data_IF_806283025878
#
_entry.id   IF_806283025878
#
_cell.length_a   1.000
_cell.length_b   1.000
_cell.length_c   1.000
_cell.angle_alpha   90.00
_cell.angle_beta   90.00
_cell.angle_gamma   90.00
#
_symmetry.space_group_name_H-M   'P 1'
#
loop_
_entity.id
_entity.type
_entity.pdbx_description
1 polymer ?
#
# COMPACT_ATOMS: atom_id res chain seq x y z
N UNK A 1 -46.19 22.55 13.27
CA UNK A 1 -45.32 22.69 12.21
C UNK A 1 -44.98 20.93 11.80
N UNK A 2 -45.01 20.91 10.17
CA UNK A 2 -44.69 19.38 9.64
C UNK A 2 -43.76 19.13 9.88
N UNK A 3 -43.08 18.24 10.41
CA UNK A 3 -41.79 17.61 10.75
C UNK A 3 -40.79 17.85 9.44
N UNK A 4 -39.80 18.86 8.89
CA UNK A 4 -39.14 18.42 7.47
C UNK A 4 -38.63 16.92 7.65
N UNK A 5 -38.62 16.76 6.92
CA UNK A 5 -38.31 14.86 6.36
C UNK A 5 -36.90 15.14 6.25
N UNK A 6 -36.37 13.61 6.56
CA UNK A 6 -34.81 13.40 6.76
C UNK A 6 -34.31 12.85 5.58
N UNK A 7 -33.31 13.20 4.79
CA UNK A 7 -32.86 12.40 3.49
C UNK A 7 -31.07 11.86 3.85
N UNK A 8 -30.85 9.99 3.70
CA UNK A 8 -29.46 10.13 3.86
C UNK A 8 -29.20 10.02 2.33
N UNK A 9 -27.77 10.68 2.21
CA UNK A 9 -27.31 10.49 0.83
C UNK A 9 -25.34 10.03 1.63
N UNK A 10 -25.37 9.03 1.12
CA UNK A 10 -23.72 8.24 1.20
C UNK A 10 -23.25 8.26 0.16
N UNK A 11 -21.57 8.98 -0.06
CA UNK A 11 -20.66 9.46 -0.51
C UNK A 11 -19.58 9.41 -0.45
N UNK A 12 -18.54 9.26 -1.36
CA UNK A 12 -17.10 9.21 -1.01
C UNK A 12 -16.40 10.86 -1.34
N UNK A 13 -17.20 11.41 -2.34
CA UNK A 13 -17.03 12.97 -2.56
C UNK A 13 -15.05 13.29 -2.53
N UNK A 14 -14.42 12.35 -3.33
CA UNK A 14 -12.55 12.85 -3.26
C UNK A 14 -12.68 13.81 -4.06
N UNK A 15 -13.24 13.79 -5.23
CA UNK A 15 -13.14 15.50 -6.17
C UNK A 15 -14.51 15.24 -6.50
N UNK A 16 -14.96 16.35 -6.16
CA UNK A 16 -16.47 16.98 -6.34
C UNK A 16 -16.53 17.18 -7.95
N UNK A 17 -18.07 16.69 -8.08
CA UNK A 17 -18.22 16.80 -9.76
C UNK A 17 -19.72 17.18 -9.64
N UNK A 18 -20.47 17.36 -11.16
CA UNK A 18 -21.52 17.55 -11.62
C UNK A 18 -22.30 16.21 -10.51
N UNK A 19 -22.56 15.47 -10.67
CA UNK A 19 -23.05 14.05 -9.97
C UNK A 19 -23.17 14.36 -8.64
N UNK A 20 -22.29 14.62 -7.77
CA UNK A 20 -22.18 15.15 -6.32
C UNK A 20 -23.11 16.63 -6.00
N UNK A 21 -22.94 17.29 -7.23
CA UNK A 21 -23.76 17.84 -7.10
C UNK A 21 -25.42 18.16 -7.40
N UNK A 22 -25.55 17.17 -8.10
CA UNK A 22 -26.78 17.01 -8.78
C UNK A 22 -27.83 15.93 -7.68
N UNK A 23 -27.03 15.03 -6.84
CA UNK A 23 -27.89 14.21 -6.00
C UNK A 23 -28.06 14.84 -4.92
N UNK A 24 -27.45 16.16 -3.87
CA UNK A 24 -27.33 17.11 -2.83
C UNK A 24 -28.58 17.76 -3.40
N UNK A 25 -28.94 18.27 -5.20
CA UNK A 25 -30.26 19.15 -5.38
C UNK A 25 -30.96 18.40 -5.33
N UNK A 26 -31.39 16.96 -6.11
CA UNK A 26 -32.40 16.09 -5.61
C UNK A 26 -32.92 16.05 -4.32
N UNK A 27 -32.01 15.38 -3.09
CA UNK A 27 -32.07 15.31 -1.98
C UNK A 27 -32.98 16.39 -1.24
N UNK A 28 -31.85 17.88 -1.47
CA UNK A 28 -32.73 19.40 -0.83
C UNK A 28 -34.24 19.35 -1.24
N UNK A 29 -34.98 18.56 -2.24
CA UNK A 29 -36.62 18.87 -2.67
C UNK A 29 -37.05 17.76 -2.14
N UNK A 30 -36.57 17.20 -0.89
CA UNK A 30 -37.58 15.89 -0.43
C UNK A 30 -37.20 16.36 0.84
N UNK A 31 -35.93 17.45 1.33
CA UNK A 31 -36.07 17.63 3.12
C UNK A 31 -35.08 17.59 3.69
N UNK A 32 -34.36 17.84 4.84
CA UNK A 32 -33.29 18.27 5.18
C UNK A 32 -32.22 16.65 5.22
N UNK A 33 -30.83 17.59 4.66
CA UNK A 33 -29.75 16.54 3.80
C UNK A 33 -28.67 16.35 4.86
N UNK A 34 -28.89 15.07 5.44
CA UNK A 34 -28.04 14.45 6.31
C UNK A 34 -26.57 13.66 5.04
N UNK A 35 -25.57 14.10 5.32
CA UNK A 35 -24.27 13.60 4.21
C UNK A 35 -23.45 12.46 4.86
N UNK A 36 -23.73 11.09 4.80
CA UNK A 36 -22.53 10.26 5.42
C UNK A 36 -21.40 10.55 4.39
N UNK A 37 -19.99 10.98 4.41
CA UNK A 37 -19.17 11.24 4.19
C UNK A 37 -18.07 9.40 4.21
N UNK A 38 -18.20 8.62 3.59
CA UNK A 38 -17.14 7.49 3.15
C UNK A 38 -15.63 8.09 4.26
N UNK A 39 -15.14 7.46 5.49
CA UNK A 39 -14.21 7.37 6.09
C UNK A 39 -13.01 6.88 5.11
N UNK A 40 -11.56 7.33 5.51
CA UNK A 40 -10.73 6.38 4.01
C UNK A 40 -10.64 5.32 4.45
N UNK A 41 -10.31 4.36 5.70
CA UNK A 41 -10.85 3.24 5.83
C UNK A 41 -12.09 2.56 4.96
N UNK A 42 -13.50 3.12 5.09
CA UNK A 42 -14.24 2.71 4.58
C UNK A 42 -13.86 2.48 3.01
N UNK A 43 -13.60 3.75 2.28
CA UNK A 43 -13.18 3.41 1.23
C UNK A 43 -11.85 2.58 0.55
N UNK A 44 -11.31 2.01 1.55
CA UNK A 44 -9.89 1.28 1.11
C UNK A 44 -10.35 -0.33 1.33
N UNK A 45 -11.87 -0.23 1.71
CA UNK A 45 -12.15 -1.56 2.13
C UNK A 45 -12.71 -2.03 0.38
N UNK A 46 -12.86 -1.39 -0.35
CA UNK A 46 -13.20 -1.59 -1.90
C UNK A 46 -12.66 -1.11 -3.32
N UNK A 47 -12.05 -0.05 -2.62
CA UNK A 47 -11.53 0.63 -3.69
C UNK A 47 -9.92 1.25 -3.62
N UNK A 48 -9.72 2.13 -3.94
CA UNK A 48 -8.19 2.75 -3.96
C UNK A 48 -8.37 4.07 -3.04
N UNK A 49 -7.58 3.85 -2.25
CA UNK A 49 -7.05 5.46 -0.95
C UNK A 49 -7.95 6.16 -1.86
N UNK A 50 -8.84 7.34 -1.43
CA UNK A 50 -9.14 8.46 -2.28
C UNK A 50 -7.66 9.58 -2.23
N UNK A 51 -7.79 10.67 -2.98
CA UNK A 51 -6.80 11.64 -2.90
C UNK A 51 -6.67 11.88 -1.50
N UNK A 52 -7.87 12.70 -1.50
CA UNK A 52 -8.25 14.02 -0.08
C UNK A 52 -8.81 13.49 0.92
N UNK A 53 -8.26 13.99 2.04
CA UNK A 53 -8.64 13.02 3.46
C UNK A 53 -9.33 13.09 3.49
N UNK A 54 -10.77 11.95 4.82
CA UNK A 54 -11.99 12.43 5.09
C UNK A 54 -12.38 13.82 5.74
N UNK A 55 -11.15 13.95 6.12
CA UNK A 55 -11.53 15.33 7.09
C UNK A 55 -11.67 16.70 6.29
N UNK A 56 -10.52 17.04 5.07
CA UNK A 56 -10.83 17.47 3.87
C UNK A 56 -12.11 17.66 2.90
N UNK A 57 -12.22 15.81 3.03
CA UNK A 57 -13.80 15.80 2.11
C UNK A 57 -14.77 15.83 2.55
N UNK A 58 -15.03 15.75 4.64
CA UNK A 58 -16.04 16.11 5.10
C UNK A 58 -16.13 17.49 5.14
N UNK A 59 -14.67 18.49 5.21
CA UNK A 59 -14.86 19.97 4.95
C UNK A 59 -15.88 20.70 3.93
N UNK A 60 -14.93 20.05 2.71
CA UNK A 60 -15.27 20.25 1.70
C UNK A 60 -17.08 20.38 1.44
N UNK A 61 -17.81 18.95 1.79
CA UNK A 61 -18.94 18.67 1.69
C UNK A 61 -20.25 19.31 2.52
N UNK A 62 -19.28 19.53 3.99
CA UNK A 62 -20.16 20.66 4.99
C UNK A 62 -20.66 22.04 4.16
N UNK A 63 -19.79 22.46 3.51
CA UNK A 63 -19.89 23.71 2.77
C UNK A 63 -20.66 23.85 1.74
N UNK A 64 -20.83 22.54 1.08
CA UNK A 64 -21.71 22.42 -0.27
C UNK A 64 -22.93 22.95 0.11
N UNK A 65 -23.09 23.87 -0.99
CA UNK A 65 -25.53 24.78 -0.67
C UNK A 65 -26.22 23.05 -0.87
N UNK A 66 -26.68 23.35 0.40
CA UNK A 66 -28.01 22.17 0.19
C UNK A 66 -27.78 20.96 1.55
N UNK A 67 -26.22 21.11 1.47
CA UNK A 67 -26.00 19.93 3.02
C UNK A 67 -26.26 20.60 4.11
N UNK A 68 -27.21 19.76 5.31
CA UNK A 68 -27.19 20.42 6.82
C UNK A 68 -26.74 19.88 7.50
N UNK A 69 -26.17 18.84 7.01
CA UNK A 69 -25.40 18.12 8.29
C UNK A 69 -24.56 17.06 7.24
N UNK A 70 -23.25 17.29 7.89
CA UNK A 70 -21.79 15.89 7.54
C UNK A 70 -21.97 14.60 8.96
N UNK A 71 -22.08 13.48 8.31
CA UNK A 71 -21.60 12.68 9.24
C UNK A 71 -20.84 11.62 9.03
N UNK A 72 -19.82 11.01 9.81
CA UNK A 72 -18.67 10.13 9.07
C UNK A 72 -19.74 8.47 9.12
N UNK A 73 -19.43 8.14 7.69
CA UNK A 73 -19.72 6.69 7.32
C UNK A 73 -18.55 5.98 7.26
N UNK A 74 -18.33 5.10 8.52
CA UNK A 74 -17.01 4.37 8.66
C UNK A 74 -17.32 3.11 8.00
N UNK A 75 -18.11 2.17 7.24
CA UNK A 75 -18.09 1.48 6.91
C UNK A 75 -19.21 1.59 5.24
N UNK A 76 -18.48 0.50 4.08
CA UNK A 76 -19.25 0.46 2.89
C UNK A 76 -20.72 0.23 3.41
N UNK A 77 -21.39 -0.63 4.27
CA UNK A 77 -22.80 -0.91 5.23
C UNK A 77 -23.34 0.77 5.63
N UNK A 78 -24.78 1.26 4.99
CA UNK A 78 -25.07 2.06 5.16
C UNK A 78 -25.88 2.14 6.89
N UNK A 79 -26.26 1.18 7.20
CA UNK A 79 -27.37 0.33 7.94
C UNK A 79 -26.46 1.00 9.60
N UNK A 80 -25.69 1.20 9.79
CA UNK A 80 -25.23 1.56 11.44
C UNK A 80 -25.54 3.73 11.21
N UNK A 81 -25.24 3.55 10.59
CA UNK A 81 -25.52 5.46 10.48
C UNK A 81 -27.18 5.52 10.10
N UNK A 82 -28.00 4.81 9.30
CA UNK A 82 -29.68 4.81 9.16
C UNK A 82 -30.26 4.72 10.40
N UNK A 83 -29.65 3.57 11.20
CA UNK A 83 -30.15 3.05 12.54
C UNK A 83 -30.47 4.06 13.54
N UNK A 84 -29.13 4.98 13.64
CA UNK A 84 -28.87 6.68 14.48
C UNK A 84 -30.05 7.99 14.13
N UNK A 85 -29.27 7.55 12.36
CA UNK A 85 -30.44 9.36 12.10
C UNK A 85 -31.84 8.80 11.48
N UNK A 86 -32.10 7.69 11.47
CA UNK A 86 -33.74 7.35 11.23
C UNK A 86 -34.46 8.00 10.36
N UNK A 87 -33.35 8.24 8.85
CA UNK A 87 -33.95 8.97 7.64
C UNK A 87 -35.57 8.57 7.15
N UNK A 88 -36.12 9.78 6.54
CA UNK A 88 -37.22 9.14 5.36
C UNK A 88 -36.88 8.76 4.52
N UNK A 89 -35.88 9.15 3.89
CA UNK A 89 -35.59 8.56 2.47
C UNK A 89 -33.75 8.43 2.71
N UNK A 90 -33.74 7.50 1.90
CA UNK A 90 -31.84 7.43 1.46
C UNK A 90 -31.90 7.69 -0.05
N UNK A 91 -31.18 8.88 -0.96
CA UNK A 91 -30.99 8.57 -2.17
C UNK A 91 -29.69 8.53 -2.56
N UNK A 92 -29.70 7.56 -3.71
CA UNK A 92 -28.16 7.18 -4.58
C UNK A 92 -28.60 7.15 -5.83
N UNK A 93 -27.43 7.13 -6.75
CA UNK A 93 -27.68 6.70 -7.88
C UNK A 93 -27.95 5.70 -8.50
N UNK A 94 -28.23 5.36 -9.07
CA UNK A 94 -28.75 4.25 -9.65
C UNK A 94 -27.73 2.96 -10.05
N UNK A 95 -26.38 2.99 -10.22
CA UNK A 95 -25.68 2.63 -10.22
C UNK A 95 -25.20 1.26 -9.35
N UNK A 96 -26.15 1.71 -8.31
CA UNK A 96 -25.50 0.34 -6.99
C UNK A 96 -26.74 -0.93 -7.16
N UNK A 97 -27.81 -0.65 -8.08
CA UNK A 97 -28.74 -1.80 -8.39
C UNK A 97 -27.51 -2.95 -9.18
N UNK A 98 -26.47 -2.57 -9.40
CA UNK A 98 -25.56 -3.49 -10.06
C UNK A 98 -24.20 -3.15 -9.90
N UNK A 99 -23.49 -4.38 -9.66
CA UNK A 99 -21.80 -4.67 -9.17
C UNK A 99 -21.86 -4.58 -7.72
N UNK A 100 -20.77 -4.11 -7.05
CA UNK A 100 -19.99 -4.38 -5.23
C UNK A 100 -21.00 -3.97 -4.22
N UNK A 101 -21.96 -3.14 -4.92
CA UNK A 101 -22.71 -2.44 -4.08
C UNK A 101 -24.15 -2.93 -3.88
N UNK A 102 -24.57 -3.58 -4.53
CA UNK A 102 -25.85 -4.59 -4.77
C UNK A 102 -26.53 -4.91 -3.65
N UNK A 103 -25.71 -5.49 -2.79
CA UNK A 103 -25.82 -6.21 -1.22
C UNK A 103 -26.01 -4.97 -1.05
N UNK A 104 -24.75 -4.25 -0.36
CA UNK A 104 -25.51 -3.09 0.65
C UNK A 104 -26.87 -2.35 -0.18
N UNK A 105 -26.71 -2.32 -1.17
CA UNK A 105 -28.37 -1.75 -1.49
C UNK A 105 -29.69 -2.26 -0.69
N UNK A 106 -29.68 -3.71 -1.28
CA UNK A 106 -30.32 -4.62 -0.52
C UNK A 106 -30.19 -4.51 1.36
N UNK A 107 -29.77 -4.29 1.51
CA UNK A 107 -29.36 -4.11 3.39
C UNK A 107 -30.12 -2.51 3.62
N UNK A 108 -29.96 -1.49 2.39
CA UNK A 108 -30.41 -0.06 3.03
C UNK A 108 -31.85 -0.05 2.82
N UNK A 109 -32.47 -0.81 1.99
CA UNK A 109 -34.06 -1.01 1.77
C UNK A 109 -34.76 -1.79 3.01
N UNK A 110 -33.73 -2.87 3.13
CA UNK A 110 -34.73 -3.69 4.34
C UNK A 110 -34.64 -3.06 5.73
N UNK A 111 -33.34 -2.59 6.43
CA UNK A 111 -33.34 -1.29 7.63
C UNK A 111 -34.67 -0.86 7.46
N UNK A 112 -34.13 0.42 6.14
CA UNK A 112 -35.31 1.95 6.61
C UNK A 112 -37.11 1.63 6.24
N UNK A 113 -36.65 0.49 6.16
CA UNK A 113 -38.42 -0.09 5.56
C UNK A 113 -39.24 -0.45 6.99
N UNK A 114 -38.29 -0.62 8.43
CA UNK A 114 -38.45 -0.81 9.53
C UNK A 114 -38.95 0.20 10.36
N UNK A 115 -39.21 1.71 9.44
CA UNK A 115 -39.58 2.74 10.19
C UNK A 115 -40.49 3.68 8.56
N UNK A 116 -40.98 2.91 8.09
CA UNK A 116 -40.87 3.44 6.85
C UNK A 116 -40.86 4.08 5.67
N UNK A 117 -39.52 4.36 5.89
CA UNK A 117 -38.55 4.84 5.11
C UNK A 117 -38.22 4.36 3.56
N UNK A 118 -37.59 4.95 2.67
CA UNK A 118 -37.81 4.72 1.36
C UNK A 118 -36.73 5.29 0.57
N UNK A 119 -36.02 4.05 -0.04
CA UNK A 119 -34.78 4.20 -1.19
C UNK A 119 -35.30 4.86 -2.41
N UNK A 120 -34.67 5.87 -2.80
CA UNK A 120 -34.67 6.88 -3.97
C UNK A 120 -33.62 6.36 -5.14
N UNK A 121 -33.66 6.06 -6.09
CA UNK A 121 -32.66 6.03 -7.28
C UNK A 121 -32.98 7.09 -7.71
N UNK A 122 -31.90 8.02 -8.42
CA UNK A 122 -31.69 8.60 -9.20
C UNK A 122 -30.91 8.29 -10.64
N UNK A 123 -31.11 9.05 -11.42
CA UNK A 123 -30.21 8.16 -12.88
C UNK A 123 -28.74 8.75 -12.41
N UNK A 124 -28.11 7.99 -12.92
CA UNK A 124 -26.76 8.25 -12.11
C UNK A 124 -25.89 9.43 -13.09
N UNK A 125 -25.51 10.38 -12.88
CA UNK A 125 -24.86 11.41 -14.04
C UNK A 125 -24.13 10.86 -14.85
N UNK A 126 -24.53 11.09 -16.42
CA UNK A 126 -23.36 10.41 -17.52
C UNK A 126 -22.41 11.82 -17.56
N UNK A 127 -20.99 11.33 -17.87
CA UNK A 127 -20.11 11.99 -18.59
C UNK A 127 -18.89 12.46 -17.64
N UNK A 128 -19.11 12.44 -15.77
CA UNK A 128 -17.91 12.51 -14.95
C UNK A 128 -18.38 11.95 -14.10
N UNK A 129 -17.29 10.88 -13.33
CA UNK A 129 -17.22 9.67 -12.42
C UNK A 129 -15.73 10.56 -11.34
N UNK A 130 -16.05 9.85 -10.24
CA UNK A 130 -14.76 9.80 -9.51
C UNK A 130 -14.18 8.95 -9.64
N UNK A 131 -14.35 8.04 -10.00
CA UNK A 131 -13.25 6.88 -11.03
C UNK A 131 -12.71 7.43 -12.17
N UNK A 132 -13.62 8.18 -12.74
CA UNK A 132 -12.91 8.72 -14.63
C UNK A 132 -11.50 9.53 -14.16
N UNK A 133 -12.15 10.88 -12.79
CA UNK A 133 -11.04 11.97 -12.62
C UNK A 133 -10.02 11.07 -12.10
N UNK A 134 -10.13 10.11 -11.09
CA UNK A 134 -9.16 9.54 -10.43
C UNK A 134 -8.13 8.98 -11.41
N UNK A 135 -8.76 8.02 -12.53
CA UNK A 135 -8.02 7.75 -14.19
C UNK A 135 -7.21 8.41 -14.93
N UNK A 136 -7.86 10.19 -14.95
CA UNK A 136 -6.91 11.29 -15.88
C UNK A 136 -5.86 11.32 -14.19
N UNK A 137 -6.22 11.70 -13.40
CA UNK A 137 -5.04 11.77 -12.36
C UNK A 137 -3.81 11.04 -12.73
N UNK A 138 -3.63 9.87 -12.77
CA UNK A 138 -3.05 8.39 -13.00
C UNK A 138 -2.42 8.79 -14.31
N UNK A 139 -3.07 9.24 -15.19
CA UNK A 139 -2.59 9.67 -16.41
C UNK A 139 -1.80 11.45 -16.46
N UNK A 140 -2.35 11.90 -15.56
CA UNK A 140 -0.98 13.29 -15.33
C UNK A 140 0.29 12.83 -14.52
N UNK A 141 0.17 11.59 -13.97
CA UNK A 141 0.88 10.85 -12.78
C UNK A 141 0.93 11.94 -11.14
N UNK A 142 2.29 11.42 -10.48
CA UNK A 142 2.01 11.56 -9.00
C UNK A 142 3.18 12.54 -8.73
N UNK A 143 2.98 13.31 -8.09
CA UNK A 143 3.79 14.24 -7.41
C UNK A 143 4.74 13.59 -6.28
N UNK A 144 6.08 13.91 -6.07
CA UNK A 144 7.00 13.29 -4.81
C UNK A 144 6.35 13.27 -3.85
N UNK A 145 5.74 14.64 -3.31
CA UNK A 145 5.48 14.84 -1.95
C UNK A 145 3.51 14.07 -2.01
N UNK A 146 2.97 13.77 -3.05
CA UNK A 146 1.51 12.89 -3.00
C UNK A 146 1.92 11.71 -2.93
N UNK A 147 2.91 10.79 -3.47
CA UNK A 147 3.57 9.26 -3.60
C UNK A 147 4.21 8.93 -1.89
N UNK A 148 4.73 10.11 -1.24
CA UNK A 148 5.48 9.77 -0.22
C UNK A 148 4.52 9.57 1.26
N UNK A 149 3.46 10.65 1.19
CA UNK A 149 2.69 10.95 2.30
C UNK A 149 1.47 9.63 2.16
N UNK A 150 1.88 8.66 1.17
CA UNK A 150 0.76 7.74 0.99
C UNK A 150 0.70 6.13 1.40
N UNK A 151 1.94 6.21 1.96
CA UNK A 151 2.28 4.74 2.95
C UNK A 151 1.46 4.63 4.14
N UNK A 152 1.57 6.11 4.69
CA UNK A 152 1.43 6.21 5.82
C UNK A 152 -0.13 6.43 5.55
N UNK A 153 -0.89 6.84 4.83
CA UNK A 153 -2.57 6.54 4.83
C UNK A 153 -2.88 5.14 4.43
N UNK A 154 -2.33 4.51 3.62
CA UNK A 154 -2.68 2.58 3.45
C UNK A 154 -2.51 2.37 4.70
N UNK A 155 -1.12 2.39 5.36
CA UNK A 155 -1.13 2.22 6.99
C UNK A 155 -2.25 1.96 7.64
N UNK A 156 -2.49 3.26 7.69
CA UNK A 156 -3.80 3.59 8.48
C UNK A 156 -4.97 3.08 8.29
N UNK A 157 -5.44 3.05 6.60
CA UNK A 157 -6.86 2.57 6.55
C UNK A 157 -6.91 1.43 5.98
N UNK A 158 -5.95 0.53 6.37
CA UNK A 158 -6.14 -1.22 5.83
C UNK A 158 -5.66 -1.65 7.04
N UNK A 159 -6.22 -3.15 6.69
CA UNK A 159 -5.68 -4.10 7.55
C UNK A 159 -4.09 -4.00 7.03
N UNK A 160 -3.79 -4.49 6.38
CA UNK A 160 -2.80 -5.06 5.62
C UNK A 160 -2.41 -4.01 4.11
N UNK A 161 -1.19 -3.89 3.83
CA UNK A 161 -0.53 -2.98 2.89
C UNK A 161 0.31 -4.35 2.36
N UNK A 162 -0.32 -4.18 0.92
CA UNK A 162 0.85 -5.46 0.28
C UNK A 162 1.61 -4.63 -0.57
N UNK A 163 3.53 -5.21 -0.41
CA UNK A 163 4.63 -4.73 -1.27
C UNK A 163 4.98 -5.69 -2.07
N UNK A 164 5.11 -5.06 -3.67
CA UNK A 164 6.20 -6.12 -4.16
C UNK A 164 7.25 -5.36 -4.79
N UNK A 165 8.09 -6.50 -4.89
CA UNK A 165 9.37 -6.13 -5.26
C UNK A 165 9.62 -5.44 -6.97
N UNK A 166 10.65 -4.45 -7.09
CA UNK A 166 10.01 -3.73 -8.18
C UNK A 166 12.30 -3.50 -8.47
N UNK A 167 12.82 -3.55 -9.32
CA UNK A 167 14.20 -3.46 -9.80
C UNK A 167 14.28 -3.02 -11.18
N UNK A 168 13.55 -2.60 -11.95
CA UNK A 168 13.21 -1.56 -12.68
C UNK A 168 12.04 -1.15 -13.16
N UNK A 169 11.71 -0.29 -14.10
CA UNK A 169 10.87 0.16 -14.86
C UNK A 169 9.37 -1.12 -15.23
N UNK A 170 9.66 -2.15 -15.78
CA UNK A 170 8.88 -2.94 -15.75
C UNK A 170 8.13 -3.75 -14.70
N UNK A 171 9.02 -4.07 -14.07
CA UNK A 171 8.93 -4.56 -12.89
C UNK A 171 8.00 -3.82 -12.04
N UNK A 172 7.91 -2.47 -12.08
CA UNK A 172 7.24 -1.73 -11.77
C UNK A 172 5.76 -1.17 -12.22
N UNK A 173 6.11 -1.74 -13.42
CA UNK A 173 4.56 -1.55 -14.01
C UNK A 173 3.29 -2.53 -13.88
N UNK A 174 4.31 -3.62 -13.68
CA UNK A 174 3.32 -5.04 -13.33
C UNK A 174 2.83 -4.89 -11.80
N UNK A 175 3.99 -4.14 -10.84
CA UNK A 175 3.31 -3.71 -9.49
C UNK A 175 1.99 -2.86 -10.07
N UNK A 176 2.60 -1.89 -10.34
CA UNK A 176 1.01 -1.14 -10.47
C UNK A 176 -0.19 -1.17 -10.96
N UNK A 177 -0.05 -2.03 -12.26
CA UNK A 177 -1.32 -2.20 -12.66
C UNK A 177 -2.00 -3.74 -12.76
N UNK A 178 -1.09 -4.36 -11.73
CA UNK A 178 -1.98 -5.65 -12.20
C UNK A 178 -2.96 -5.77 -10.17
N UNK A 179 -3.92 -6.62 -11.05
CA UNK A 179 -5.04 -6.60 -10.02
C UNK A 179 -5.82 -7.98 -10.70
N UNK A 180 -6.25 -8.50 -8.90
CA UNK A 180 -7.39 -9.92 -9.94
C UNK A 180 -8.77 -9.39 -8.72
N UNK A 181 -9.79 -9.95 -8.76
CA UNK A 181 -10.81 -9.98 -8.38
C UNK A 181 -11.38 -11.24 -7.65
N UNK A 182 -10.89 -11.38 -6.41
CA UNK A 182 -11.50 -12.50 -5.70
C UNK A 182 -12.66 -11.82 -4.30
N UNK A 183 -13.03 -12.74 -4.69
CA UNK A 183 -14.93 -13.22 -3.78
C UNK A 183 -15.90 -11.52 -4.20
N UNK A 184 -15.73 -11.24 -5.17
CA UNK A 184 -16.25 -9.84 -6.01
C UNK A 184 -15.28 -8.62 -5.01
N UNK A 185 -14.16 -8.84 -4.23
CA UNK A 185 -13.64 -7.44 -4.01
C UNK A 185 -11.92 -7.63 -4.94
N UNK A 186 -12.02 -6.26 -5.61
CA UNK A 186 -10.54 -6.04 -5.91
C UNK A 186 -9.20 -6.26 -5.19
N UNK A 187 -8.26 -7.17 -5.87
CA UNK A 187 -7.02 -6.93 -4.76
C UNK A 187 -6.02 -6.50 -6.02
N UNK A 188 -5.04 -5.50 -5.57
CA UNK A 188 -4.00 -5.35 -6.11
C UNK A 188 -2.94 -5.24 -4.76
N UNK A 189 -1.62 -4.79 -5.72
CA UNK A 189 -0.33 -4.25 -4.73
C UNK A 189 -0.38 -2.84 -4.38
N UNK A 190 -0.50 -2.37 -2.80
CA UNK A 190 -0.48 -0.96 -2.38
C UNK A 190 0.67 -0.23 -2.89
N UNK A 191 2.04 -1.31 -2.85
CA UNK A 191 3.10 -0.04 -3.27
C UNK A 191 4.58 -1.26 -3.31
N UNK A 192 5.32 -0.72 -3.31
CA UNK A 192 6.27 -1.64 -4.31
C UNK A 192 8.02 -1.44 -3.28
N UNK A 193 8.96 -2.33 -3.10
CA UNK A 193 9.91 -2.34 -2.39
C UNK A 193 11.44 -2.51 -3.45
N UNK A 194 11.99 -1.36 -3.44
CA UNK A 194 13.35 -1.41 -3.99
C UNK A 194 14.15 -2.21 -3.21
N UNK A 195 13.92 -3.14 -3.50
CA UNK A 195 14.98 -4.58 -2.76
C UNK A 195 16.40 -4.29 -3.14
N UNK A 196 17.72 -4.20 -2.34
CA UNK A 196 18.99 -4.50 -2.70
C UNK A 196 18.88 -6.01 -3.42
N UNK A 197 18.91 -7.22 -2.86
CA UNK A 197 18.82 -8.11 -3.68
C UNK A 197 17.91 -8.26 -4.90
N UNK A 198 17.34 -8.32 -5.43
CA UNK A 198 16.78 -7.76 -7.14
C UNK A 198 17.73 -6.87 -7.29
N UNK A 199 17.34 -5.89 -7.30
CA UNK A 199 18.60 -4.52 -7.47
C UNK A 199 20.08 -5.52 -7.90
N UNK A 200 20.95 -5.69 -6.80
CA UNK A 200 21.85 -6.41 -7.74
C UNK A 200 22.11 -7.28 -8.25
N UNK A 201 21.27 -8.48 -8.19
CA UNK A 201 21.14 -9.62 -8.84
C UNK A 201 20.77 -9.17 -10.20
N UNK A 202 19.62 -8.60 -10.80
CA UNK A 202 19.69 -8.48 -11.69
C UNK A 202 20.62 -7.15 -12.55
N UNK A 203 21.55 -6.95 -12.09
CA UNK A 203 23.20 -6.67 -12.86
C UNK A 203 24.18 -7.74 -12.19
N UNK A 204 23.76 -9.00 -12.11
CA UNK A 204 24.97 -9.93 -12.09
C UNK A 204 25.89 -9.60 -10.88
N UNK A 205 25.52 -9.04 -9.59
CA UNK A 205 26.36 -8.55 -8.77
C UNK A 205 25.46 -9.46 -7.10
N UNK A 206 26.31 -9.31 -6.58
CA UNK A 206 26.17 -9.89 -4.64
C UNK A 206 25.76 -8.64 -4.06
N UNK A 207 24.56 -9.45 -3.65
CA UNK A 207 24.09 -8.54 -2.23
C UNK A 207 24.60 -8.49 -0.94
N UNK A 208 25.30 -7.66 -1.32
CA UNK A 208 26.50 -7.51 -0.20
C UNK A 208 27.28 -5.70 0.29
N UNK A 209 26.13 -4.86 -0.04
CA UNK A 209 26.68 -3.49 -0.80
C UNK A 209 27.88 -3.35 -1.95
N UNK A 210 27.39 -4.44 -2.65
CA UNK A 210 28.56 -3.89 -4.24
C UNK A 210 27.78 -3.34 -4.86
N UNK A 211 26.06 -2.99 -4.69
CA UNK A 211 26.17 -1.80 -5.63
C UNK A 211 25.59 -0.35 -5.07
N UNK A 212 26.27 0.61 -5.52
CA UNK A 212 26.33 1.65 -4.77
C UNK A 212 25.05 2.45 -4.79
N UNK A 213 24.80 3.81 -3.93
CA UNK A 213 23.58 4.37 -4.02
C UNK A 213 23.51 5.01 -5.43
N UNK A 214 24.48 5.76 -5.87
CA UNK A 214 23.89 6.22 -7.14
C UNK A 214 23.58 5.07 -8.04
N UNK A 215 23.83 4.32 -8.37
CA UNK A 215 23.58 3.10 -9.30
C UNK A 215 22.25 2.58 -8.60
N UNK A 216 21.96 2.70 -7.93
CA UNK A 216 20.33 2.05 -7.11
C UNK A 216 19.51 2.99 -7.20
N UNK A 217 19.55 4.59 -7.34
CA UNK A 217 18.96 5.53 -7.26
C UNK A 217 18.50 5.69 -8.82
N UNK A 218 19.59 5.51 -10.19
CA UNK A 218 18.90 5.40 -11.38
C UNK A 218 17.91 4.26 -11.43
N UNK A 219 18.26 2.73 -11.24
CA UNK A 219 17.01 2.12 -11.70
C UNK A 219 15.48 2.21 -10.77
N UNK A 220 15.78 3.01 -9.56
CA UNK A 220 14.94 3.44 -9.05
C UNK A 220 13.94 4.65 -9.54
N UNK A 221 14.62 5.53 -10.09
CA UNK A 221 14.22 6.88 -10.91
C UNK A 221 13.70 5.83 -11.93
N UNK A 222 13.88 4.94 -12.82
CA UNK A 222 13.11 4.70 -14.05
C UNK A 222 11.72 4.09 -13.68
N UNK A 223 11.44 3.52 -11.96
CA UNK A 223 10.34 2.92 -11.88
C UNK A 223 9.92 4.11 -10.81
N UNK A 224 10.01 5.07 -10.91
CA UNK A 224 9.08 6.41 -9.86
C UNK A 224 8.49 7.27 -11.31
N UNK A 225 9.34 7.01 -12.65
CA UNK A 225 8.78 7.63 -13.73
C UNK A 225 7.35 7.10 -14.16
N UNK A 226 7.14 5.75 -14.18
CA UNK A 226 6.21 5.09 -14.39
C UNK A 226 5.20 4.43 -13.52
N UNK A 227 5.17 4.71 -12.71
CA UNK A 227 4.73 4.45 -11.19
C UNK A 227 3.75 5.27 -10.53
N UNK A 228 2.76 5.23 -9.79
CA UNK A 228 2.18 6.09 -9.20
C UNK A 228 1.67 5.52 -7.70
N UNK A 229 2.21 3.95 -7.25
CA UNK A 229 2.50 3.92 -5.76
C UNK A 229 3.24 4.23 -4.96
N UNK A 230 3.40 4.05 -3.56
CA UNK A 230 4.47 4.19 -2.83
C UNK A 230 5.76 3.49 -2.99
N UNK A 231 7.05 3.42 -3.00
CA UNK A 231 7.94 3.26 -2.77
C UNK A 231 8.58 2.76 -1.06
N UNK A 232 8.54 1.42 -0.90
CA UNK A 232 10.04 1.55 0.33
C UNK A 232 11.11 0.71 -0.26
N UNK A 233 12.32 1.64 0.26
CA UNK A 233 13.69 1.67 -0.20
C UNK A 233 14.54 0.47 0.62
N UNK A 234 15.11 -0.19 0.70
CA UNK A 234 16.34 -1.40 1.19
C UNK A 234 17.21 -0.25 1.32
N UNK A 235 17.38 0.46 2.46
CA UNK A 235 18.17 1.01 2.88
C UNK A 235 19.84 0.57 3.46
N UNK A 236 19.96 -1.06 3.56
CA UNK A 236 20.66 -1.71 3.77
C UNK A 236 21.04 -1.90 5.15
N UNK A 237 22.53 -1.62 5.81
CA UNK A 237 22.79 -1.11 7.28
C UNK A 237 22.56 0.64 7.11
N UNK A 238 22.33 1.63 6.49
CA UNK A 238 22.42 3.00 5.85
C UNK A 238 23.74 3.47 6.14
N UNK A 239 24.54 2.89 6.23
CA UNK A 239 25.89 2.82 5.85
C UNK A 239 26.57 3.39 6.80
N UNK A 240 27.30 4.66 6.70
CA UNK A 240 27.54 5.72 7.90
C UNK A 240 27.03 6.63 8.43
N UNK A 241 27.43 6.82 9.25
CA UNK A 241 25.74 8.05 9.76
C UNK A 241 25.84 9.37 8.93
N UNK A 242 27.13 9.80 8.72
CA UNK A 242 27.47 11.01 8.29
C UNK A 242 26.76 11.36 6.83
N UNK A 243 26.52 9.65 6.08
CA UNK A 243 26.34 9.83 4.53
C UNK A 243 24.31 9.33 4.94
N UNK A 244 24.02 8.48 5.78
CA UNK A 244 23.02 8.25 6.20
C UNK A 244 22.05 9.34 5.99
N UNK A 245 22.32 10.65 6.81
CA UNK A 245 21.42 12.10 6.37
C UNK A 245 21.13 12.49 4.99
N UNK A 246 22.36 12.29 4.42
CA UNK A 246 22.17 13.08 3.10
C UNK A 246 21.15 11.86 2.18
N UNK A 247 21.22 10.72 2.83
CA UNK A 247 20.72 9.92 1.49
C UNK A 247 18.99 9.65 1.75
N UNK A 248 18.78 9.69 3.59
CA UNK A 248 17.32 10.36 3.44
C UNK A 248 16.95 11.62 3.06
N UNK A 249 17.26 12.49 2.93
CA UNK A 249 16.80 13.98 2.09
C UNK A 249 16.65 13.90 0.51
N UNK A 250 17.71 12.66 0.04
CA UNK A 250 18.18 12.52 -1.53
C UNK A 250 16.73 11.36 -1.36
N UNK A 251 16.24 10.57 -0.97
CA UNK A 251 15.19 9.58 -0.96
C UNK A 251 13.59 10.00 -1.07
N UNK A 252 13.89 11.17 0.52
CA UNK A 252 12.66 12.04 0.40
C UNK A 252 12.56 13.01 -0.91
N UNK A 253 13.76 13.56 -1.15
CA UNK A 253 12.97 14.61 -2.12
C UNK A 253 12.61 13.96 -3.67
N UNK A 254 12.95 12.46 -3.84
CA UNK A 254 12.74 11.25 -5.27
C UNK A 254 11.01 11.42 -4.71
N UNK A 255 10.86 11.46 -3.54
CA UNK A 255 8.95 10.88 -3.06
C UNK A 255 9.46 9.61 -2.80
N UNK A 256 9.95 9.25 -2.22
CA UNK A 256 10.09 7.46 -1.57
C UNK A 256 9.41 7.46 -0.40
N UNK A 257 9.02 6.63 -0.12
CA UNK A 257 7.88 6.73 0.85
C UNK A 257 8.45 6.10 2.39
N UNK A 258 9.39 5.48 2.56
CA UNK A 258 10.19 4.86 3.03
C UNK A 258 11.65 4.37 3.14
N UNK A 259 12.85 4.74 4.14
CA UNK A 259 13.68 4.06 3.73
C UNK A 259 13.59 2.89 5.00
N UNK A 260 13.73 1.31 4.65
CA UNK A 260 14.75 0.29 5.83
C UNK A 260 15.98 0.29 6.08
N UNK A 261 16.26 0.41 7.23
CA UNK A 261 17.58 0.31 7.70
C UNK A 261 17.61 -1.06 8.39
N UNK A 262 18.34 -1.90 8.71
CA UNK A 262 19.16 -3.02 9.52
C UNK A 262 20.06 -2.67 10.51
N UNK A 263 20.18 -3.39 11.14
CA UNK A 263 20.90 -3.43 12.42
C UNK A 263 22.27 -3.91 12.26
N UNK A 264 22.52 -4.12 11.29
CA UNK A 264 23.99 -5.24 11.03
C UNK A 264 25.03 -3.99 10.90
N UNK A 265 26.34 -4.90 11.45
CA UNK A 265 27.80 -4.01 11.58
C UNK A 265 28.52 -5.19 10.51
N UNK A 266 29.47 -4.44 9.66
CA UNK A 266 30.68 -5.24 8.81
C UNK A 266 29.92 -4.87 7.37
N UNK A 267 30.61 -5.93 6.38
CA UNK A 267 30.12 -6.41 4.93
C UNK A 267 29.05 -6.93 5.11
N UNK A 268 27.43 -6.60 4.67
CA UNK A 268 26.36 -6.99 4.57
C UNK A 268 26.22 -8.03 3.76
N UNK A 269 25.72 -9.14 4.49
CA UNK A 269 25.78 -10.44 3.83
C UNK A 269 23.94 -10.75 4.40
N UNK A 270 23.45 -11.53 2.84
CA UNK A 270 22.32 -11.37 2.83
C UNK A 270 21.56 -12.70 3.99
N UNK A 271 20.75 -11.99 4.40
CA UNK A 271 19.50 -12.90 5.98
C UNK A 271 19.70 -14.12 5.03
N UNK A 272 19.20 -14.34 3.39
CA UNK A 272 19.20 -16.08 3.53
C UNK A 272 20.35 -16.80 3.23
N UNK A 273 21.46 -16.40 3.00
CA UNK A 273 22.46 -17.23 3.12
C UNK A 273 22.49 -18.44 4.89
N UNK A 274 23.07 -19.55 4.61
CA UNK A 274 22.98 -20.38 6.14
C UNK A 274 23.90 -19.86 7.12
N UNK A 275 23.54 -20.65 7.61
CA UNK A 275 24.48 -20.84 9.53
C UNK A 275 26.17 -20.48 9.20
N UNK A 276 26.88 -20.44 7.89
CA UNK A 276 28.14 -20.13 8.15
C UNK A 276 28.87 -19.16 8.01
N UNK A 277 28.04 -18.52 7.68
CA UNK A 277 28.06 -16.46 7.63
C UNK A 277 27.85 -15.67 9.05
N UNK A 278 29.10 -15.49 9.86
CA UNK A 278 29.12 -14.79 11.26
C UNK A 278 28.23 -13.80 11.46
N UNK A 279 27.07 -12.87 11.34
CA UNK A 279 26.23 -11.98 11.19
C UNK A 279 26.84 -11.60 12.45
N UNK A 280 27.14 -10.13 12.66
CA UNK A 280 27.47 -9.58 13.46
C UNK A 280 25.88 -8.08 13.79
N UNK A 281 25.85 -7.94 14.62
CA UNK A 281 24.74 -7.16 15.01
C UNK A 281 25.58 -5.43 15.75
N UNK A 282 24.81 -4.29 15.26
CA UNK A 282 25.39 -3.00 15.90
C UNK A 282 24.99 -3.18 17.65
N UNK A 283 25.68 -2.07 18.15
CA UNK A 283 25.15 -1.46 19.71
C UNK A 283 23.53 -1.00 19.50
N UNK A 284 22.95 -1.14 20.26
CA UNK A 284 21.48 -1.05 20.66
C UNK A 284 21.81 0.37 19.86
N UNK A 285 22.86 1.23 21.01
CA UNK A 285 23.01 2.69 21.15
C UNK A 285 23.44 3.32 20.08
N UNK A 286 24.64 2.37 19.13
CA UNK A 286 24.99 3.18 17.54
C UNK A 286 24.11 2.97 16.88
N UNK A 287 22.85 2.10 16.75
CA UNK A 287 22.02 2.08 15.98
C UNK A 287 20.73 3.21 16.06
N UNK A 288 20.41 3.08 17.52
CA UNK A 288 19.80 4.44 17.79
C UNK A 288 20.43 5.39 17.52
N UNK A 289 21.49 6.08 17.44
CA UNK A 289 21.90 7.09 17.13
C UNK A 289 21.64 7.11 15.16
N UNK A 290 22.29 5.97 14.81
CA UNK A 290 22.04 6.29 13.40
C UNK A 290 20.09 6.52 13.10
N UNK A 291 19.56 6.09 13.58
CA UNK A 291 18.08 6.34 13.74
C UNK A 291 17.62 8.01 14.17
N UNK A 292 18.11 8.33 15.01
CA UNK A 292 18.05 9.76 15.26
C UNK A 292 18.52 10.53 14.39
N UNK A 293 19.76 10.05 13.97
CA UNK A 293 20.61 10.84 13.13
C UNK A 293 19.96 11.25 11.66
N UNK A 294 18.95 10.18 10.96
CA UNK A 294 18.35 10.15 9.86
C UNK A 294 16.48 10.80 10.60
N UNK A 295 16.35 10.81 11.14
CA UNK A 295 14.96 11.31 11.42
C UNK A 295 15.23 12.62 11.68
N UNK A 296 16.19 13.29 12.18
CA UNK A 296 16.93 14.66 12.46
C UNK A 296 17.00 15.58 10.52
N UNK A 297 17.13 14.49 10.12
CA UNK A 297 18.01 14.78 8.46
C UNK A 297 16.43 15.21 7.53
N UNK A 298 15.31 14.71 7.95
CA UNK A 298 13.90 14.79 7.01
C UNK A 298 13.74 16.15 6.92
N UNK A 299 12.79 16.42 5.71
CA UNK A 299 12.23 17.51 5.56
C UNK A 299 10.75 17.75 6.17
N UNK A 300 10.01 16.86 6.00
CA UNK A 300 8.64 16.64 6.41
C UNK A 300 8.64 15.04 6.95
N UNK A 301 7.26 15.04 8.13
CA UNK A 301 6.70 14.13 8.88
C UNK A 301 5.94 13.08 7.80
N UNK A 302 6.38 13.20 6.54
CA UNK A 302 5.14 11.98 5.34
C UNK A 302 6.42 10.92 5.57
N UNK A 303 7.96 11.17 5.07
CA UNK A 303 8.74 9.91 4.94
C UNK A 303 8.98 9.61 6.10
N UNK A 304 9.02 7.96 5.91
CA UNK A 304 8.95 7.27 7.12
C UNK A 304 10.55 6.35 7.08
N UNK A 305 11.13 6.12 8.51
CA UNK A 305 12.30 5.44 8.88
C UNK A 305 11.81 4.21 9.54
N UNK A 306 12.12 3.48 9.15
CA UNK A 306 11.39 1.76 9.74
C UNK A 306 13.05 0.94 10.01
N UNK A 307 12.96 0.63 11.30
CA UNK A 307 14.10 -0.38 11.29
C UNK A 307 13.73 -1.97 11.55
N UNK A 308 14.87 -2.35 10.50
CA UNK A 308 15.09 -3.94 10.49
C UNK A 308 15.56 -4.73 11.71
N UNK A 309 14.93 -5.24 12.23
CA UNK A 309 15.28 -5.93 13.15
C UNK A 309 16.35 -7.38 13.07
N UNK A 310 17.41 -8.02 12.92
CA UNK A 310 18.17 -8.70 12.56
C UNK A 310 18.68 -9.69 13.79
N UNK A 311 18.26 -9.62 15.03
CA UNK A 311 18.37 -10.41 16.41
C UNK A 311 18.48 -11.94 15.69
N UNK A 312 16.76 -12.42 15.57
CA UNK A 312 16.46 -13.73 15.39
C UNK A 312 17.11 -14.65 13.99
N UNK A 313 17.51 -13.28 12.61
CA UNK A 313 18.74 -14.22 11.91
C UNK A 313 20.14 -14.36 12.22
N UNK A 314 20.17 -13.24 13.29
CA UNK A 314 21.64 -13.66 14.08
C UNK A 314 21.81 -14.68 14.88
N UNK A 315 20.35 -15.68 15.11
CA UNK A 315 20.68 -16.43 15.93
C UNK A 315 20.40 -16.25 17.50
N UNK A 316 19.77 -14.61 17.88
CA UNK A 316 19.68 -14.77 19.31
C UNK A 316 17.88 -14.70 19.42
N UNK A 317 17.63 -14.81 20.87
CA UNK A 317 16.12 -14.96 21.43
C UNK A 317 15.46 -14.09 20.99
N UNK A 318 14.37 -14.14 21.05
CA UNK A 318 13.34 -13.06 21.28
C UNK A 318 13.30 -12.24 21.77
N UNK A 319 13.64 -12.06 23.17
CA UNK A 319 13.90 -11.14 24.14
C UNK A 319 15.00 -10.25 23.68
N UNK A 320 16.15 -10.47 22.84
CA UNK A 320 17.65 -9.43 22.47
C UNK A 320 16.29 -8.88 21.47
N UNK A 321 15.55 -9.18 20.21
CA UNK A 321 14.60 -8.49 19.42
C UNK A 321 13.86 -7.79 19.93
N UNK A 322 13.28 -7.91 20.84
CA UNK A 322 12.15 -6.89 21.49
C UNK A 322 12.74 -5.98 22.68
N UNK A 323 13.71 -6.17 22.83
CA UNK A 323 14.82 -5.31 23.55
C UNK A 323 15.31 -4.10 22.68
N UNK A 324 15.42 -4.74 21.79
CA UNK A 324 16.48 -3.60 20.51
C UNK A 324 15.09 -3.08 19.80
N UNK A 325 14.00 -3.78 19.70
CA UNK A 325 12.58 -2.68 18.45
C UNK A 325 12.20 -2.10 19.94
N UNK A 326 11.78 -2.14 21.14
CA UNK A 326 11.78 -0.87 22.68
C UNK A 326 12.78 0.42 22.25
N UNK A 327 13.65 0.17 21.94
CA UNK A 327 14.69 0.67 22.09
C UNK A 327 14.66 1.98 20.86
N UNK A 328 14.36 0.68 19.61
CA UNK A 328 14.41 1.68 18.04
C UNK A 328 13.30 2.78 18.07
N UNK A 329 12.23 2.18 19.02
CA UNK A 329 10.67 2.72 19.06
C UNK A 329 11.35 4.32 19.80
N UNK A 330 11.80 4.34 20.84
CA UNK A 330 11.94 5.46 21.96
C UNK A 330 13.46 6.23 20.89
N UNK A 331 13.73 5.38 19.72
CA UNK A 331 14.20 6.30 19.11
C UNK A 331 14.23 7.67 17.82
N UNK A 332 12.76 6.72 17.67
CA UNK A 332 11.90 7.42 16.71
C UNK A 332 11.17 6.99 15.32
N UNK A 333 11.80 5.63 15.63
CA UNK A 333 11.41 4.85 14.09
C UNK A 333 10.24 4.80 13.61
N UNK A 334 9.52 4.88 12.91
CA UNK A 334 8.17 5.39 12.65
C UNK A 334 7.32 3.80 12.25
N UNK A 335 8.16 2.55 12.32
CA UNK A 335 7.95 1.17 12.12
C UNK A 335 8.63 0.05 12.68
N UNK A 336 8.21 -1.12 12.66
CA UNK A 336 10.07 -2.07 12.76
C UNK A 336 9.56 -3.48 11.68
N UNK A 337 10.41 -3.69 10.90
CA UNK A 337 10.67 -4.72 10.25
C UNK A 337 11.20 -5.93 11.32
N UNK A 338 10.28 -7.14 11.39
CA UNK A 338 10.95 -8.23 12.07
C UNK A 338 11.40 -9.29 11.24
N UNK A 339 12.21 -9.91 11.54
CA UNK A 339 12.46 -11.15 9.93
C UNK A 339 12.88 -12.50 10.77
N UNK A 340 13.13 -13.34 9.91
CA UNK A 340 13.80 -14.56 10.30
C UNK A 340 13.46 -15.44 9.19
N UNK A 341 14.42 -16.57 9.33
CA UNK A 341 14.83 -17.24 8.53
C UNK A 341 14.51 -19.05 8.50
N UNK A 342 13.66 -18.65 10.05
CA UNK A 342 12.60 -19.97 10.01
C UNK A 342 11.40 -20.06 9.52
N UNK A 343 11.40 -21.57 9.20
CA UNK A 343 10.23 -21.88 8.25
C UNK A 343 8.84 -22.07 8.71
N UNK A 344 8.74 -22.30 9.90
CA UNK A 344 7.76 -22.43 11.00
C UNK A 344 7.32 -21.34 11.28
N UNK A 345 7.43 -19.46 11.20
CA UNK A 345 6.84 -18.12 11.55
C UNK A 345 6.38 -17.96 12.93
N UNK A 346 6.77 -18.86 13.83
CA UNK A 346 6.35 -18.79 14.88
C UNK A 346 6.67 -18.01 16.08
N UNK A 347 7.92 -17.55 16.09
CA UNK A 347 8.99 -16.43 16.15
C UNK A 347 8.35 -15.18 15.69
N UNK A 348 8.20 -15.21 14.74
CA UNK A 348 7.21 -13.64 14.05
C UNK A 348 6.55 -13.44 15.08
N UNK A 349 5.53 -14.59 15.27
CA UNK A 349 4.12 -14.33 15.28
C UNK A 349 4.33 -14.17 17.40
N UNK A 350 5.09 -14.98 17.76
CA UNK A 350 5.44 -14.26 19.23
C UNK A 350 5.88 -13.01 19.55
N UNK A 351 7.06 -13.07 18.64
CA UNK A 351 7.64 -10.97 18.33
C UNK A 351 6.00 -10.53 18.32
N UNK A 352 5.39 -10.36 17.70
CA UNK A 352 4.08 -9.54 17.23
C UNK A 352 3.41 -9.61 18.45
N UNK A 353 2.86 -10.63 19.26
CA UNK A 353 2.02 -10.75 20.22
C UNK A 353 2.88 -9.69 21.32
N UNK A 354 4.18 -9.90 21.58
CA UNK A 354 4.78 -9.51 22.54
C UNK A 354 4.87 -7.85 22.30
N UNK A 355 5.51 -7.84 21.07
CA UNK A 355 5.25 -6.10 21.21
C UNK A 355 4.11 -5.01 21.04
N UNK A 356 2.84 -5.90 20.48
CA UNK A 356 1.88 -5.69 21.00
C UNK A 356 1.21 -4.94 21.65
N UNK A 357 1.56 -5.67 23.11
CA UNK A 357 1.53 -5.56 24.25
C UNK A 357 2.01 -4.09 24.84
N UNK A 358 2.93 -3.65 24.37
CA UNK A 358 3.47 -1.96 24.46
C UNK A 358 2.82 -1.17 23.32
N UNK A 359 3.21 -1.71 22.10
CA UNK A 359 3.19 -0.74 21.13
C UNK A 359 1.80 -1.36 20.11
N UNK A 360 0.67 -0.91 20.49
CA UNK A 360 -0.43 -1.29 19.36
C UNK A 360 -0.50 -0.49 18.48
N UNK A 361 0.35 0.78 17.85
CA UNK A 361 -0.17 1.36 16.75
C UNK A 361 1.34 1.60 16.02
N UNK A 362 2.15 1.34 16.35
CA UNK A 362 3.50 1.56 15.81
C UNK A 362 3.84 0.29 14.72
N UNK A 363 3.16 0.48 13.08
CA UNK A 363 3.79 -0.23 12.29
C UNK A 363 4.57 -1.53 12.61
N UNK A 364 4.16 -2.87 12.40
CA UNK A 364 4.95 -3.94 11.91
C UNK A 364 5.28 -4.70 10.13
N UNK A 365 6.50 -4.38 9.91
CA UNK A 365 6.38 -4.88 8.53
C UNK A 365 7.33 -6.40 8.50
N UNK A 366 7.04 -7.45 7.61
CA UNK A 366 7.15 -8.57 7.72
C UNK A 366 7.55 -8.67 6.22
N UNK A 367 8.17 -10.04 5.96
CA UNK A 367 9.03 -10.56 4.88
C UNK A 367 9.08 -12.32 4.36
N UNK A 368 7.71 -12.62 4.25
CA UNK A 368 7.18 -14.04 4.36
C UNK A 368 7.72 -14.67 3.46
N UNK A 369 9.05 -14.77 2.47
CA UNK A 369 10.04 -15.10 1.92
C UNK A 369 10.22 -16.59 2.34
N UNK A 370 10.29 -16.94 3.49
CA UNK A 370 10.82 -18.33 4.07
C UNK A 370 9.57 -19.42 4.45
N UNK A 371 8.46 -18.13 5.32
CA UNK A 371 7.38 -18.74 6.17
C UNK A 371 6.29 -18.19 5.39
N UNK A 372 6.12 -18.51 3.87
CA UNK A 372 5.00 -18.60 2.76
C UNK A 372 3.60 -18.67 3.08
N UNK A 373 3.66 -19.96 3.68
CA UNK A 373 2.39 -20.38 3.93
C UNK A 373 1.14 -19.93 4.47
N UNK A 374 1.70 -18.86 5.64
CA UNK A 374 0.75 -17.90 6.25
C UNK A 374 0.16 -16.88 5.03
N UNK A 375 -1.29 -17.01 5.40
CA UNK A 375 -2.15 -16.33 4.66
C UNK A 375 -2.22 -14.37 5.50
N UNK A 376 -2.70 -13.45 4.27
CA UNK A 376 -2.69 -12.37 5.16
C UNK A 376 -3.34 -12.45 5.92
N UNK A 377 -4.56 -12.41 5.99
CA UNK A 377 -5.58 -13.05 6.85
C UNK A 377 -4.91 -13.34 8.95
N UNK A 378 -4.10 -14.35 8.17
CA UNK A 378 -3.72 -14.99 9.66
C UNK A 378 -2.35 -13.90 9.52
N UNK A 379 -1.32 -13.19 9.20
CA UNK A 379 -0.44 -11.93 9.30
C UNK A 379 -1.21 -11.02 9.93
N UNK A 380 -2.68 -10.29 9.21
CA UNK A 380 -3.21 -9.85 10.17
C UNK A 380 -3.54 -9.72 11.49
N UNK A 381 -3.78 -11.02 11.91
CA UNK A 381 -4.44 -11.40 13.02
C UNK A 381 -3.07 -11.43 13.77
N UNK A 382 -1.88 -11.85 13.50
CA UNK A 382 -1.00 -10.85 14.73
C UNK A 382 -0.27 -9.35 14.73
N UNK A 383 -1.04 -8.51 14.17
CA UNK A 383 -0.94 -7.40 14.55
C UNK A 383 0.23 -6.96 13.38
N UNK A 384 0.08 -7.71 11.88
CA UNK A 384 1.21 -7.25 11.13
C UNK A 384 0.54 -5.92 10.48
N UNK A 385 0.87 -5.09 10.16
CA UNK A 385 0.46 -4.13 9.14
C UNK A 385 1.04 -4.24 7.50
N UNK A 386 2.28 -4.60 7.47
CA UNK A 386 2.79 -4.27 6.16
C UNK A 386 3.29 -5.68 5.64
N UNK A 387 3.06 -6.30 4.38
CA UNK A 387 3.79 -7.63 3.91
C UNK A 387 4.30 -7.40 2.76
N UNK A 388 5.57 -7.40 2.56
CA UNK A 388 6.72 -7.38 1.23
C UNK A 388 7.06 -8.74 0.63
N UNK A 389 6.75 -8.76 -0.80
CA UNK A 389 6.79 -10.38 -1.44
C UNK A 389 8.26 -9.75 -2.48
N UNK A 390 9.22 -9.85 -1.42
CA UNK A 390 10.63 -8.90 -1.54
C UNK A 390 11.39 -9.54 -2.93
N UNK A 391 11.28 -10.83 -3.46
CA UNK A 391 12.11 -11.39 -4.40
C UNK A 391 11.51 -12.22 -5.46
N UNK A 392 10.17 -12.04 -5.59
CA UNK A 392 9.03 -13.24 -6.20
C UNK A 392 9.19 -12.99 -8.02
N UNK A 393 9.15 -11.76 -8.49
CA UNK A 393 9.18 -11.78 -9.84
C UNK A 393 10.73 -12.07 -10.51
N UNK A 394 11.80 -11.84 -9.93
CA UNK A 394 13.23 -12.04 -10.03
C UNK A 394 13.33 -13.88 -9.93
N UNK A 395 12.75 -14.27 -8.73
CA UNK A 395 12.91 -15.85 -8.73
C UNK A 395 12.09 -16.34 -9.86
N UNK A 396 11.25 -15.94 -10.32
CA UNK A 396 9.88 -16.32 -11.18
C UNK A 396 10.52 -16.59 -12.91
N UNK A 397 11.16 -15.02 -12.88
CA UNK A 397 11.86 -14.30 -14.59
C UNK A 397 12.81 -15.29 -14.60
N UNK A 398 14.32 -15.77 -13.30
CA UNK A 398 15.10 -16.58 -14.03
C UNK A 398 14.91 -17.85 -14.83
N UNK A 399 14.39 -18.49 -14.30
CA UNK A 399 13.86 -20.12 -14.89
C UNK A 399 13.40 -19.82 -15.91
N UNK A 400 12.37 -18.77 -16.32
CA UNK A 400 11.85 -18.79 -17.47
C UNK A 400 13.07 -18.03 -18.46
N UNK A 401 13.96 -17.46 -18.63
CA UNK A 401 14.71 -16.99 -18.89
C UNK A 401 15.85 -18.23 -19.61
N UNK A 402 16.15 -18.77 -18.22
CA UNK A 402 16.75 -20.11 -18.30
C UNK A 402 16.38 -21.20 -19.52
N UNK A 403 14.91 -21.70 -19.40
CA UNK A 403 14.89 -22.69 -19.53
C UNK A 403 14.74 -22.13 -21.45
N UNK A 404 14.11 -20.96 -21.93
CA UNK A 404 13.96 -20.34 -23.08
C UNK A 404 15.39 -20.28 -23.70
N UNK A 405 16.92 -20.24 -23.19
CA UNK A 405 17.85 -20.37 -23.64
C UNK A 405 18.56 -21.45 -23.56
N UNK A 406 17.94 -22.62 -22.66
CA UNK A 406 18.31 -24.20 -22.77
C UNK A 406 17.54 -24.53 -23.85
N UNK A 407 16.28 -24.03 -24.21
CA UNK A 407 15.24 -24.58 -25.48
C UNK A 407 16.16 -24.26 -26.97
N UNK A 408 16.65 -22.92 -26.75
CA UNK A 408 17.38 -22.41 -28.26
C UNK A 408 18.49 -22.94 -28.37
N UNK A 409 19.25 -23.47 -27.80
CA UNK A 409 20.95 -24.40 -27.67
C UNK A 409 20.13 -25.77 -28.20
N UNK A 410 19.18 -26.49 -27.51
CA UNK A 410 18.93 -27.71 -27.38
C UNK A 410 18.12 -27.60 -29.27
N UNK A 411 17.60 -26.91 -29.79
CA UNK A 411 17.09 -27.26 -30.85
C UNK A 411 17.90 -26.37 -32.31
N UNK A 412 18.97 -25.69 -31.95
CA UNK A 412 19.74 -25.00 -32.92
C UNK A 412 18.99 -23.95 -33.74
N UNK A 413 17.72 -23.36 -32.95
CA UNK A 413 16.69 -22.15 -33.36
C UNK A 413 15.58 -22.10 -32.30
N UNK A 414 14.99 -20.98 -32.37
CA UNK A 414 13.76 -20.29 -31.33
C UNK A 414 12.54 -20.57 -31.72
N UNK A 415 11.98 -21.92 -32.65
CA UNK A 415 11.10 -21.63 -32.57
C UNK A 415 9.98 -22.52 -31.48
N UNK A 416 10.85 -23.26 -30.12
CA UNK A 416 9.86 -23.86 -29.52
C UNK A 416 10.31 -23.21 -28.18
N UNK A 417 11.35 -22.73 -28.08
CA UNK A 417 11.45 -21.61 -27.16
C UNK A 417 10.14 -20.54 -27.59
N UNK A 418 10.35 -19.83 -29.15
CA UNK A 418 9.33 -19.10 -28.99
C UNK A 418 7.60 -19.11 -29.11
N UNK A 419 7.23 -20.40 -28.64
CA UNK A 419 5.85 -21.08 -28.51
C UNK A 419 5.84 -21.14 -26.99
N UNK A 420 6.82 -21.84 -26.17
CA UNK A 420 6.44 -22.04 -25.10
C UNK A 420 7.13 -20.89 -23.95
N UNK A 421 8.27 -20.37 -24.38
CA UNK A 421 8.48 -19.10 -22.75
C UNK A 421 7.90 -17.90 -23.20
N UNK A 422 7.92 -17.19 -24.39
CA UNK A 422 8.02 -16.16 -25.23
C UNK A 422 6.26 -15.33 -25.23
N UNK A 423 5.80 -14.55 -25.03
CA UNK A 423 5.35 -13.45 -25.48
C UNK A 423 5.04 -13.23 -26.64
N UNK A 424 3.92 -13.06 -27.59
CA UNK A 424 3.73 -13.03 -29.10
C UNK A 424 5.06 -10.87 -29.20
N UNK A 425 5.56 -11.31 -30.44
CA UNK A 425 5.95 -9.98 -31.04
C UNK A 425 5.28 -8.53 -30.66
N UNK A 426 4.07 -8.80 -31.33
CA UNK A 426 2.87 -8.07 -31.28
C UNK A 426 2.38 -7.15 -29.34
N UNK A 427 2.57 -8.18 -29.15
CA UNK A 427 2.01 -8.02 -27.46
C UNK A 427 3.05 -7.69 -26.89
N UNK A 428 4.63 -7.65 -27.08
CA UNK A 428 5.42 -7.00 -26.40
C UNK A 428 5.95 -5.34 -26.67
N UNK A 429 5.53 -5.11 -28.03
CA UNK A 429 5.76 -4.35 -28.74
C UNK A 429 4.64 -2.94 -28.07
N UNK A 430 3.44 -3.55 -28.03
CA UNK A 430 2.31 -2.72 -27.52
C UNK A 430 2.21 -3.17 -25.99
N UNK A 431 2.96 -3.47 -24.93
CA UNK A 431 3.08 -3.63 -23.74
C UNK A 431 3.50 -2.36 -22.97
N UNK A 432 4.31 -1.42 -24.05
CA UNK A 432 4.14 0.09 -23.43
C UNK A 432 3.33 0.93 -24.09
N UNK A 433 2.72 1.69 -23.49
CA UNK A 433 1.46 2.78 -24.17
C UNK A 433 2.46 3.43 -24.72
N UNK A 434 2.22 3.90 -26.03
CA UNK A 434 2.65 5.17 -27.01
C UNK A 434 3.75 4.53 -28.19
N UNK A 435 4.03 2.92 -28.39
CA UNK A 435 4.52 2.66 -29.25
C UNK A 435 3.40 2.67 -30.61
N UNK A 436 2.83 2.90 -30.59
CA UNK A 436 1.64 3.18 -31.86
C UNK A 436 1.41 5.13 -31.93
N UNK A 437 1.91 5.50 -33.42
CA UNK A 437 1.32 6.55 -33.43
C UNK A 437 0.54 5.88 -34.83
#
# INVERSE_FOLDING_TARGET
>A
MDKKKTVYVGMSADIIHTGHLNIIHEAMKLGRVVVGVLTDEAIASYKRLPYLTYEQRSEIVANLKGVDEVIPQTTLDYVPNLEKVRPDYVLHGDDWKQGVQQKTRQRVIDCISQWGGKVIDIPYTQGISSSMLNQRLKEIGTTPEVRMKRLRRLIAAKPIVRILESHSGLTGLIAENVCVEVNNVKREFDGMWASSLTDSTSKGKPDIEAVDLTTRLHGLNDALEVTTKPFIYDGDTGGKLEHFVFTVRTLERLGVSAVIIEDKVGLKQNSLFGTDAVQTQDTIEGFCAKIKAGKNAQITDDFMIIARCESLIAGKPISDAIKRCFAYVEAGVDGIMIHSKEKTGEDIKEFCRQFRVKYTDVPIVVVPTTYNQFTEEELVSWGINVVIYANHMLRASYPAMMNCAKSILMHSRSKEAANEYCMPIKEILELIPGTKN
#
